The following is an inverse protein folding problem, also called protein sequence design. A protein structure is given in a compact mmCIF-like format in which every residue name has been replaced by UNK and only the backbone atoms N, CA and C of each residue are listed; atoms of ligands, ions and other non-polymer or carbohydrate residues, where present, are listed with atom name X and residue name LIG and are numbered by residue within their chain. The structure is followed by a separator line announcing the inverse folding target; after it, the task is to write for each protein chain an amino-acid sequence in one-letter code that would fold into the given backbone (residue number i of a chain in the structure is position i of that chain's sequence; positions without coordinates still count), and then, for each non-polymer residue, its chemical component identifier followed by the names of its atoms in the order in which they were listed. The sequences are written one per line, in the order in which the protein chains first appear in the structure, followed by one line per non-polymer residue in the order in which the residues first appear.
data_IF_385398735354
#
_entry.id   IF_385398735354
#
_cell.length_a   1.000
_cell.length_b   1.000
_cell.length_c   1.000
_cell.angle_alpha   90.00
_cell.angle_beta   90.00
_cell.angle_gamma   90.00
#
_symmetry.space_group_name_H-M   'P 1'
#
loop_
_entity.id
_entity.type
_entity.pdbx_description
1 polymer ?
#
# COMPACT_ATOMS: atom_id res chain seq x y z
N UNK A 1 -1.26 -13.58 6.78
CA UNK A 1 -1.42 -12.34 7.10
C UNK A 1 -2.68 -12.16 7.92
N UNK A 2 -2.77 -11.44 9.11
CA UNK A 2 -2.77 -11.32 10.42
C UNK A 2 -4.23 -10.48 10.11
N UNK A 3 -3.93 -9.29 9.20
CA UNK A 3 -4.81 -7.91 8.72
C UNK A 3 -4.67 -8.15 7.39
N UNK A 4 -6.39 -7.60 6.84
CA UNK A 4 -6.80 -7.40 5.54
C UNK A 4 -7.01 -5.84 5.45
N UNK A 5 -6.83 -5.34 6.30
CA UNK A 5 -7.00 -3.70 7.01
C UNK A 5 -6.54 -3.06 7.74
N UNK A 6 -6.13 -2.07 7.14
CA UNK A 6 -5.36 -1.08 8.67
C UNK A 6 -5.70 -1.18 10.02
N UNK A 7 -5.38 -1.34 11.06
CA UNK A 7 -6.14 -1.07 12.36
C UNK A 7 -6.56 0.49 12.63
N UNK A 8 -7.70 0.54 12.93
CA UNK A 8 -8.31 1.90 12.96
C UNK A 8 -8.58 2.84 11.33
N UNK A 9 -8.30 1.99 10.59
CA UNK A 9 -8.26 2.85 9.08
C UNK A 9 -9.45 3.96 9.00
N UNK A 10 -10.80 3.01 9.45
CA UNK A 10 -11.95 3.49 9.17
C UNK A 10 -11.47 5.23 10.07
N UNK A 11 -10.60 5.52 10.72
CA UNK A 11 -10.79 6.81 11.64
C UNK A 11 -9.76 8.04 10.40
N UNK A 12 -9.04 7.32 9.66
CA UNK A 12 -8.30 8.05 8.79
C UNK A 12 -8.90 7.86 7.38
N UNK A 13 -9.07 8.94 6.51
CA UNK A 13 -9.48 8.85 4.67
C UNK A 13 -8.38 8.52 4.06
N UNK A 14 -7.05 9.16 4.23
CA UNK A 14 -5.91 8.86 3.62
C UNK A 14 -6.21 9.75 2.42
N UNK A 15 -6.84 10.53 1.94
CA UNK A 15 -7.43 11.68 1.14
C UNK A 15 -6.39 12.99 0.78
N UNK A 16 -5.81 12.35 -0.46
CA UNK A 16 -4.80 13.98 -1.02
C UNK A 16 -6.05 14.85 -1.48
N UNK A 17 -7.09 15.80 -1.15
CA UNK A 17 -8.09 16.88 -1.72
C UNK A 17 -7.16 17.79 -2.66
N UNK A 18 -6.17 17.70 -2.68
CA UNK A 18 -5.10 18.20 -3.73
C UNK A 18 -5.31 17.96 -5.10
N UNK A 19 -5.37 16.38 -5.25
CA UNK A 19 -5.01 15.41 -6.37
C UNK A 19 -6.25 15.40 -7.36
N UNK A 20 -6.44 16.78 -8.12
CA UNK A 20 -7.39 16.65 -9.19
C UNK A 20 -7.43 15.08 -10.11
N UNK A 21 -6.56 14.47 -10.33
CA UNK A 21 -6.21 13.42 -11.08
C UNK A 21 -7.33 12.50 -10.76
N UNK A 22 -7.01 11.88 -9.28
CA UNK A 22 -7.55 10.83 -8.83
C UNK A 22 -8.37 11.40 -7.43
N UNK A 23 -9.38 11.96 -7.97
CA UNK A 23 -10.00 12.80 -6.43
C UNK A 23 -11.12 11.88 -5.55
N UNK A 24 -10.96 12.69 -4.51
CA UNK A 24 -11.47 11.34 -3.27
C UNK A 24 -13.22 11.48 -3.42
N UNK A 25 -13.71 10.23 -3.27
CA UNK A 25 -15.15 9.87 -3.62
C UNK A 25 -16.02 10.54 -2.04
N UNK A 26 -17.03 10.83 -2.35
CA UNK A 26 -17.81 11.01 -0.63
C UNK A 26 -17.65 10.05 -0.34
N UNK A 27 -17.48 10.02 1.34
CA UNK A 27 -18.00 8.89 1.94
C UNK A 27 -16.83 7.81 1.83
N UNK A 28 -15.64 7.79 1.49
CA UNK A 28 -14.75 6.92 1.19
C UNK A 28 -13.17 6.68 1.82
N UNK A 29 -12.61 6.13 2.20
CA UNK A 29 -11.41 6.04 2.87
C UNK A 29 -10.88 4.96 2.32
N UNK A 30 -10.02 5.34 2.05
CA UNK A 30 -8.57 4.95 1.17
C UNK A 30 -6.79 4.79 2.26
N UNK A 31 -7.75 4.17 3.52
CA UNK A 31 -6.22 3.28 4.62
C UNK A 31 -6.23 1.93 3.88
N UNK A 32 -4.64 1.47 4.21
CA UNK A 32 -4.29 0.49 4.34
C UNK A 32 -5.34 -0.97 4.33
N UNK A 33 -5.21 -1.45 2.78
CA UNK A 33 -5.81 -2.66 2.53
C UNK A 33 -4.83 -3.69 1.84
N UNK A 34 -4.49 -4.91 2.15
CA UNK A 34 -4.51 -6.28 1.29
C UNK A 34 -3.28 -6.41 1.63
N UNK A 35 -2.09 -7.10 0.50
CA UNK A 35 -1.23 -7.59 1.33
C UNK A 35 0.17 -6.45 1.19
N UNK A 36 0.19 -5.37 -0.06
CA UNK A 36 0.48 -4.18 0.46
C UNK A 36 0.20 -3.38 1.49
N UNK A 37 -0.96 -3.07 1.93
CA UNK A 37 -1.20 -2.16 2.68
C UNK A 37 -1.70 -0.92 1.82
N UNK A 38 -2.29 -1.01 0.44
CA UNK A 38 -2.44 -0.05 0.05
C UNK A 38 -3.12 0.92 0.12
N UNK A 39 -2.69 2.63 0.04
CA UNK A 39 -3.19 3.35 1.06
C UNK A 39 -3.11 4.58 0.06
N UNK A 40 -4.21 5.80 0.51
CA UNK A 40 -4.20 7.04 -0.47
C UNK A 40 -5.03 6.86 -1.78
N UNK A 41 -6.05 8.05 -2.02
CA UNK A 41 -6.51 7.70 -3.56
C UNK A 41 -5.81 7.97 -4.52
N UNK A 42 -4.31 8.48 -4.52
CA UNK A 42 -3.39 9.18 -5.33
C UNK A 42 -2.95 7.43 -5.74
N UNK A 43 -3.23 6.34 -4.78
CA UNK A 43 -2.71 4.53 -5.15
C UNK A 43 -4.09 3.98 -5.79
N UNK A 44 -4.98 4.44 -5.10
CA UNK A 44 -6.36 3.43 -5.48
C UNK A 44 -6.75 3.50 -6.87
N UNK A 45 -6.64 4.88 -7.17
CA UNK A 45 -7.26 5.41 -8.56
C UNK A 45 -6.38 4.90 -9.48
N UNK A 46 -5.17 4.81 -9.68
CA UNK A 46 -4.51 3.82 -10.99
C UNK A 46 -4.32 2.38 -11.05
N UNK A 47 -4.47 2.02 -9.44
CA UNK A 47 -4.46 0.55 -9.45
C UNK A 47 -5.59 -0.12 -9.99
N UNK A 48 -6.70 0.64 -9.53
CA UNK A 48 -7.90 0.44 -10.56
C UNK A 48 -8.10 0.70 -11.38
N UNK A 49 -7.16 1.21 -12.38
CA UNK A 49 -7.22 1.90 -14.03
C UNK A 49 -6.67 0.77 -14.05
N UNK A 50 -5.48 0.34 -13.88
CA UNK A 50 -4.29 -0.53 -14.57
C UNK A 50 -4.87 -1.69 -14.16
N UNK A 51 -5.95 -2.62 -13.65
CA UNK A 51 -5.94 -4.04 -13.06
C UNK A 51 -7.99 -4.33 -13.60
N UNK A 52 -8.67 -3.01 -13.62
CA UNK A 52 -10.16 -3.41 -14.10
C UNK A 52 -10.94 -2.99 -12.52
N UNK A 53 -10.77 -2.44 -11.92
CA UNK A 53 -12.20 -2.23 -10.52
C UNK A 53 -11.98 -1.00 -10.36
N UNK A 54 -12.76 -0.26 -9.66
CA UNK A 54 -13.16 1.10 -9.36
C UNK A 54 -12.43 1.72 -7.92
N UNK A 55 -11.08 1.90 -8.31
CA UNK A 55 -10.70 2.10 -6.78
C UNK A 55 -10.95 3.19 -6.47
N UNK A 56 -11.20 4.03 -6.69
CA UNK A 56 -11.86 5.73 -6.00
C UNK A 56 -12.99 5.28 -5.84
N UNK A 57 -14.35 4.81 -6.21
CA UNK A 57 -15.95 4.70 -5.12
C UNK A 57 -15.81 3.33 -4.81
N UNK A 58 -14.79 2.20 -4.76
CA UNK A 58 -15.31 1.07 -4.36
C UNK A 58 -14.00 0.58 -3.60
N UNK A 59 -13.04 1.24 -3.04
CA UNK A 59 -11.78 1.05 -2.58
C UNK A 59 -11.93 -0.04 -1.56
N UNK A 60 -13.29 -0.67 -0.56
CA UNK A 60 -13.42 -1.63 -0.06
C UNK A 60 -12.90 -3.00 -0.84
N UNK A 61 -13.39 -2.93 -1.90
CA UNK A 61 -12.75 -3.95 -2.80
C UNK A 61 -11.45 -4.80 -2.84
N UNK A 62 -10.52 -4.11 -2.53
CA UNK A 62 -9.19 -4.83 -1.97
C UNK A 62 -8.95 -5.34 -0.80
N UNK A 63 -10.06 -5.41 -0.14
CA UNK A 63 -10.04 -6.25 1.28
C UNK A 63 -11.44 -6.93 0.97
N UNK A 64 -12.16 -7.27 0.08
CA UNK A 64 -12.90 -8.23 0.06
C UNK A 64 -13.00 -9.42 -0.99
N UNK A 65 -11.91 -8.79 -2.12
CA UNK A 65 -11.74 -9.61 -3.46
C UNK A 65 -10.30 -9.59 -2.96
N UNK A 66 -9.87 -11.27 -3.20
CA UNK A 66 -8.63 -11.95 -3.03
C UNK A 66 -7.98 -11.71 -4.12
N UNK A 67 -8.37 -12.06 -5.76
CA UNK A 67 -7.52 -11.77 -6.78
C UNK A 67 -7.24 -10.62 -6.62
N UNK A 68 -8.33 -9.57 -6.47
CA UNK A 68 -7.64 -7.50 -6.69
C UNK A 68 -6.78 -7.25 -5.73
N UNK A 69 -6.70 -8.36 -4.46
CA UNK A 69 -6.17 -7.77 -3.14
C UNK A 69 -4.58 -8.14 -3.69
N UNK A 70 -4.52 -9.32 -4.52
CA UNK A 70 -2.95 -10.12 -4.83
C UNK A 70 -2.71 -9.09 -5.86
N UNK A 71 -3.83 -8.66 -6.80
CA UNK A 71 -3.09 -7.81 -7.95
C UNK A 71 -2.73 -6.42 -7.86
N UNK A 72 -3.42 -5.86 -7.05
CA UNK A 72 -2.68 -4.76 -6.07
C UNK A 72 -1.39 -4.58 -5.95
N UNK A 73 -1.32 -5.80 -5.17
CA UNK A 73 0.26 -5.72 -4.49
C UNK A 73 1.02 -5.67 -5.44
N UNK A 74 1.00 -6.82 -6.43
CA UNK A 74 1.71 -7.40 -7.84
C UNK A 74 2.23 -5.79 -8.49
N UNK A 75 1.19 -4.93 -8.91
CA UNK A 75 0.96 -3.61 -9.25
C UNK A 75 1.70 -2.74 -8.23
N UNK A 76 1.50 -2.73 -7.60
CA UNK A 76 2.64 -1.62 -6.83
C UNK A 76 3.80 -1.82 -7.02
N UNK A 77 4.46 -3.25 -6.44
CA UNK A 77 5.36 -3.82 -6.76
C UNK A 77 6.31 -3.56 -8.38
N UNK A 78 5.12 -4.05 -8.92
CA UNK A 78 6.19 -3.99 -10.52
C UNK A 78 6.22 -2.38 -10.84
N UNK A 79 5.39 -1.58 -10.08
CA UNK A 79 5.47 0.38 -10.45
C UNK A 79 6.91 0.82 -9.61
N UNK A 80 7.10 0.35 -8.49
CA UNK A 80 7.65 1.22 -7.29
C UNK A 80 9.06 -0.02 -6.94
N UNK A 81 8.99 -1.04 -7.17
CA UNK A 81 9.89 -1.90 -6.41
C UNK A 81 10.85 -2.57 -7.44
N UNK A 82 9.87 -3.51 -8.20
CA UNK A 82 10.97 -4.03 -9.40
C UNK A 82 12.27 -3.60 -9.75
N UNK A 83 11.98 -2.19 -10.36
CA UNK A 83 13.17 -1.87 -11.20
C UNK A 83 13.81 -2.21 -10.12
N UNK A 84 14.38 -0.80 -8.69
CA UNK A 84 15.08 -1.32 -7.95
C UNK A 84 15.86 -2.24 -7.87
N UNK A 85 15.21 -3.29 -7.48
CA UNK A 85 15.71 -4.54 -6.99
C UNK A 85 16.37 -5.40 -8.36
N UNK A 86 15.49 -5.35 -9.47
CA UNK A 86 16.70 -5.84 -10.29
C UNK A 86 17.61 -5.03 -11.18
N UNK A 87 17.60 -3.87 -11.07
CA UNK A 87 19.09 -3.21 -11.51
C UNK A 87 19.89 -2.85 -10.57
N UNK A 88 19.59 -3.69 -9.47
CA UNK A 88 21.35 -3.38 -8.38
C UNK A 88 21.24 -2.44 -7.66
N UNK A 89 20.04 -1.68 -6.92
CA UNK A 89 19.67 -0.92 -6.05
C UNK A 89 19.67 -1.75 -4.77
N UNK A 90 19.40 -2.74 -4.94
CA UNK A 90 19.79 -3.50 -3.92
C UNK A 90 17.84 -3.86 -2.92
N UNK A 91 18.02 -4.45 -1.91
CA UNK A 91 16.62 -4.45 -0.90
C UNK A 91 16.28 -3.53 -0.25
N UNK A 92 17.12 -2.35 0.01
CA UNK A 92 17.11 -1.29 0.75
C UNK A 92 15.96 -0.08 0.23
N UNK A 93 16.04 -0.36 -1.56
CA UNK A 93 15.15 0.03 -2.66
C UNK A 93 14.11 0.22 -2.25
N UNK A 94 13.65 -1.00 -1.98
CA UNK A 94 12.35 -1.38 -2.40
C UNK A 94 11.92 -0.83 -0.81
N UNK A 95 12.48 -0.86 0.39
CA UNK A 95 11.98 -0.41 1.35
C UNK A 95 11.41 0.96 1.65
N UNK A 96 12.76 1.39 0.87
CA UNK A 96 12.53 3.11 0.61
C UNK A 96 10.98 3.35 -0.30
N UNK A 97 10.87 2.75 -1.37
CA UNK A 97 9.88 2.54 -2.05
C UNK A 97 8.62 2.61 -1.30
N UNK A 98 8.18 1.44 -0.57
CA UNK A 98 7.47 1.24 0.31
C UNK A 98 6.94 2.20 1.95
N UNK A 99 7.80 2.63 2.10
CA UNK A 99 7.70 3.58 3.01
C UNK A 99 8.89 4.36 3.72
N UNK A 100 9.89 4.62 2.84
CA UNK A 100 10.72 5.65 3.19
C UNK A 100 10.75 6.92 3.77
N UNK A 101 9.94 7.90 3.63
CA UNK A 101 9.54 8.76 4.65
C UNK A 101 9.70 8.83 5.87
N UNK A 102 9.40 7.08 6.30
CA UNK A 102 9.12 6.66 7.81
C UNK A 102 10.08 5.79 8.09
N UNK A 103 10.67 5.16 7.68
CA UNK A 103 11.66 4.36 7.78
C UNK A 103 12.83 4.21 7.40
N UNK A 104 14.08 5.10 6.70
CA UNK A 104 14.91 5.33 5.96
C UNK A 104 15.74 6.67 6.62
N UNK A 105 16.66 6.97 6.16
CA UNK A 105 17.56 8.03 6.70
C UNK A 105 17.71 8.24 8.14
N UNK A 106 17.47 7.51 9.39
CA UNK A 106 18.12 7.61 9.91
C UNK A 106 16.63 8.25 10.97
N UNK A 107 16.02 8.14 10.61
CA UNK A 107 14.69 8.19 11.17
C UNK A 107 14.25 7.43 12.05
N UNK A 108 14.05 7.89 12.94
CA UNK A 108 13.46 6.91 14.29
C UNK A 108 12.35 5.63 14.18
N UNK A 109 12.52 4.63 14.59
CA UNK A 109 11.22 3.80 14.49
C UNK A 109 10.41 4.58 15.70
N UNK A 110 9.69 5.46 15.21
CA UNK A 110 9.02 6.13 16.85
C UNK A 110 7.59 5.01 17.33
N UNK A 111 7.89 5.01 19.02
CA UNK A 111 7.58 4.06 19.23
C UNK A 111 5.78 3.68 18.73
N UNK A 112 5.32 5.51 18.32
CA UNK A 112 4.01 5.10 17.40
C UNK A 112 3.65 4.23 16.41
N UNK A 113 4.80 3.24 15.64
CA UNK A 113 4.52 2.20 14.72
C UNK A 113 4.71 1.33 14.91
N UNK A 114 4.45 0.76 16.33
CA UNK A 114 4.15 -0.19 16.89
C UNK A 114 3.06 -0.57 17.64
N UNK A 115 2.06 0.62 17.49
CA UNK A 115 0.55 0.71 17.78
C UNK A 115 -0.50 0.79 16.46
N UNK A 116 0.08 1.65 15.61
CA UNK A 116 -0.39 1.48 14.04
C UNK A 116 0.33 0.07 13.39
N UNK A 117 -0.93 -0.77 12.86
CA UNK A 117 -0.88 -2.03 12.81
C UNK A 117 0.30 -2.31 11.24
N UNK A 118 1.08 -1.40 11.03
CA UNK A 118 1.93 -1.20 9.61
C UNK A 118 3.11 -1.48 9.71
N UNK A 119 4.28 -2.24 11.33
CA UNK A 119 4.98 -2.99 11.52
C UNK A 119 5.24 -4.06 11.18
N UNK A 120 3.71 -4.90 11.52
CA UNK A 120 3.58 -6.46 11.57
C UNK A 120 3.46 -6.59 9.89
N UNK A 121 2.40 -5.88 9.27
CA UNK A 121 1.94 -5.86 8.05
C UNK A 121 3.33 -6.10 6.79
N UNK A 122 4.16 -4.58 7.19
CA UNK A 122 5.42 -4.70 6.02
C UNK A 122 6.38 -6.11 6.39
N UNK A 123 6.71 -6.34 7.60
CA UNK A 123 7.60 -7.84 7.29
C UNK A 123 7.11 -8.80 7.38
N UNK A 124 5.89 -9.45 7.34
CA UNK A 124 4.95 -10.52 6.69
C UNK A 124 4.36 -10.20 5.09
N UNK A 125 4.52 -9.17 4.42
CA UNK A 125 4.21 -9.29 3.39
C UNK A 125 5.63 -8.91 2.42
N UNK A 126 6.55 -8.84 3.09
CA UNK A 126 8.36 -9.39 2.58
C UNK A 126 8.15 -10.88 1.91
N UNK A 127 7.68 -11.84 2.67
CA UNK A 127 7.63 -12.95 2.54
C UNK A 127 7.46 -13.39 1.17
N UNK A 128 6.28 -12.73 1.07
CA UNK A 128 5.34 -13.14 0.13
C UNK A 128 5.79 -12.69 -1.10
N UNK A 129 5.95 -11.74 -1.21
CA UNK A 129 6.52 -10.52 -2.22
C UNK A 129 7.80 -11.66 -2.84
N UNK A 130 8.06 -11.95 -1.97
CA UNK A 130 10.14 -12.23 -2.34
C UNK A 130 9.82 -13.93 -2.41
N UNK A 131 8.70 -14.70 -2.72
CA UNK A 131 8.18 -15.98 -3.28
C UNK A 131 7.62 -15.59 -4.49
N UNK A 132 7.73 -14.88 -5.42
CA UNK A 132 6.71 -14.35 -6.37
C UNK A 132 8.23 -14.09 -7.46
N UNK A 133 9.12 -14.19 -7.14
CA UNK A 133 10.26 -13.55 -7.83
C UNK A 133 10.85 -14.85 -7.71
#
# INVERSE_FOLDING_TARGET
MCYIEEIDGPSKDYCDESNTQYPCAANKGYYGRGPIQLSWNFNYGPAGNSIGFDGLNNPEIVATDRDISFRTTVWYWMNNCHDPIVFGQGFGATIRAINGPLECDGRTRTRLALVSGITHSTAINFKLILAMI
#
